data_IF_395262719815
#
_entry.id   IF_395262719815
#
_cell.length_a   1.000
_cell.length_b   1.000
_cell.length_c   1.000
_cell.angle_alpha   90.00
_cell.angle_beta   90.00
_cell.angle_gamma   90.00
#
_symmetry.space_group_name_H-M   'P 1'
#
loop_
_entity.id
_entity.type
_entity.pdbx_description
1 polymer ?
#
# COMPACT_ATOMS: atom_id res chain seq x y z
N UNK A 1 -14.13 2.66 44.69
CA UNK A 1 -13.32 3.89 43.18
C UNK A 1 -11.59 4.05 43.44
N UNK A 2 -11.09 2.81 43.24
CA UNK A 2 -9.38 2.73 43.92
C UNK A 2 -8.63 3.60 42.77
N UNK A 3 -7.94 4.78 43.20
CA UNK A 3 -7.29 5.99 41.88
C UNK A 3 -5.81 4.15 41.25
N UNK A 4 -5.73 5.23 40.32
CA UNK A 4 -4.68 4.74 39.50
C UNK A 4 -3.61 5.35 39.69
N UNK A 5 -2.26 4.73 39.86
CA UNK A 5 -1.07 5.19 40.28
C UNK A 5 -0.30 6.45 39.25
N UNK A 6 0.09 7.73 39.27
CA UNK A 6 0.25 8.91 38.19
C UNK A 6 1.82 8.94 38.89
N UNK A 7 2.31 7.77 37.87
CA UNK A 7 3.83 7.13 37.97
C UNK A 7 4.24 6.46 36.60
N UNK A 8 3.78 6.92 35.43
CA UNK A 8 4.70 6.72 33.81
C UNK A 8 5.35 7.81 33.55
N UNK A 9 6.36 7.92 34.30
CA UNK A 9 7.20 8.91 33.97
C UNK A 9 7.41 8.35 32.39
N UNK A 10 6.78 8.73 31.24
CA UNK A 10 7.91 8.76 29.73
C UNK A 10 9.36 9.30 29.34
N UNK A 11 10.05 7.89 29.62
CA UNK A 11 11.71 8.83 29.33
C UNK A 11 11.58 10.06 28.51
N UNK A 12 11.92 10.90 28.84
CA UNK A 12 12.28 12.28 27.47
C UNK A 12 13.70 12.00 27.00
N UNK A 13 14.04 11.60 25.83
CA UNK A 13 15.39 11.49 25.57
C UNK A 13 15.75 12.90 25.33
N UNK A 14 16.36 13.19 26.19
CA UNK A 14 17.89 14.91 26.40
C UNK A 14 18.29 14.80 24.76
N UNK A 15 18.36 16.14 24.10
CA UNK A 15 19.21 16.44 23.74
C UNK A 15 19.91 16.07 22.61
N UNK A 16 19.96 16.14 21.68
CA UNK A 16 21.30 16.23 20.61
C UNK A 16 20.43 17.67 19.34
N UNK A 17 21.17 18.62 19.57
CA UNK A 17 21.72 19.68 19.17
C UNK A 17 23.11 20.34 18.71
N UNK A 18 23.13 20.01 17.18
CA UNK A 18 24.05 20.69 16.50
C UNK A 18 24.38 20.06 15.33
N UNK A 19 24.59 20.29 14.28
CA UNK A 19 25.42 21.30 13.66
C UNK A 19 24.67 21.75 12.34
N UNK A 20 24.01 23.18 12.63
CA UNK A 20 23.91 24.10 10.64
C UNK A 20 25.22 24.71 10.50
N UNK A 21 25.51 23.74 9.13
CA UNK A 21 26.50 23.80 8.21
C UNK A 21 26.07 24.37 6.99
N UNK A 22 26.10 26.14 6.85
CA UNK A 22 25.62 26.30 5.59
C UNK A 22 26.79 26.25 5.29
N UNK A 23 27.50 26.46 3.32
CA UNK A 23 28.22 26.48 3.09
C UNK A 23 27.81 26.95 2.03
N UNK A 24 27.30 28.41 0.78
CA UNK A 24 26.96 28.86 -0.15
C UNK A 24 28.18 28.45 -0.91
N UNK A 25 28.34 27.85 -1.89
CA UNK A 25 29.48 27.86 -2.99
C UNK A 25 28.97 28.90 -4.61
N UNK A 26 29.81 29.81 -4.91
CA UNK A 26 29.08 30.83 -6.26
C UNK A 26 28.92 29.63 -7.39
N UNK A 27 27.74 30.29 -8.31
CA UNK A 27 27.98 30.45 -8.99
C UNK A 27 28.86 30.50 -10.20
N UNK A 28 29.69 29.93 -11.47
CA UNK A 28 30.08 30.24 -12.88
C UNK A 28 29.02 29.99 -13.72
N UNK A 29 29.16 30.55 -14.88
CA UNK A 29 28.00 30.36 -16.16
C UNK A 29 29.06 29.84 -16.88
N UNK A 30 28.15 29.60 -18.07
CA UNK A 30 28.59 29.13 -19.18
C UNK A 30 29.52 28.18 -19.97
N UNK A 31 28.95 27.13 -20.36
CA UNK A 31 29.56 26.00 -21.89
C UNK A 31 28.14 25.53 -22.44
N UNK A 32 28.07 25.70 -23.70
CA UNK A 32 26.97 25.01 -24.80
C UNK A 32 26.76 23.70 -24.52
N UNK A 33 25.78 23.15 -24.65
CA UNK A 33 25.48 21.59 -24.74
C UNK A 33 25.71 21.31 -26.21
N UNK A 34 26.53 20.16 -26.25
CA UNK A 34 26.82 19.35 -27.18
C UNK A 34 25.72 18.99 -27.44
N UNK A 35 24.99 18.41 -28.60
CA UNK A 35 24.35 17.55 -29.11
C UNK A 35 24.41 16.51 -29.03
N UNK A 36 24.39 15.46 -27.87
CA UNK A 36 24.14 13.93 -27.69
C UNK A 36 22.66 13.82 -28.69
N UNK A 37 22.95 13.12 -29.50
CA UNK A 37 22.38 11.86 -30.21
C UNK A 37 21.50 11.24 -29.15
N UNK A 38 20.47 11.62 -29.00
CA UNK A 38 19.50 10.93 -27.61
C UNK A 38 19.25 8.90 -28.96
N UNK A 39 19.84 8.53 -28.98
CA UNK A 39 19.07 6.98 -29.10
C UNK A 39 18.04 6.60 -28.16
N UNK A 40 16.38 7.30 -28.64
CA UNK A 40 15.39 7.20 -28.22
C UNK A 40 14.97 5.53 -28.00
N UNK A 41 15.46 4.98 -27.70
CA UNK A 41 14.41 3.47 -27.87
C UNK A 41 15.11 2.58 -26.53
N UNK A 42 15.16 3.61 -24.87
CA UNK A 42 14.81 2.60 -24.10
C UNK A 42 13.04 2.74 -23.22
N UNK A 43 12.32 4.11 -23.76
CA UNK A 43 11.68 5.18 -23.25
C UNK A 43 10.12 3.87 -23.00
N UNK A 44 9.84 3.23 -24.63
CA UNK A 44 8.87 3.10 -24.69
C UNK A 44 8.84 1.48 -24.41
N UNK A 45 9.67 1.20 -24.45
CA UNK A 45 10.18 -0.39 -23.36
C UNK A 45 10.06 -0.83 -22.69
N UNK A 46 10.44 0.53 -21.91
CA UNK A 46 10.36 0.73 -20.17
C UNK A 46 8.90 0.73 -19.84
N UNK A 47 8.14 1.92 -20.41
CA UNK A 47 6.57 2.22 -19.95
C UNK A 47 5.84 0.69 -20.05
N UNK A 48 6.41 -0.01 -21.60
CA UNK A 48 5.90 -1.31 -21.48
C UNK A 48 5.99 -2.25 -20.41
N UNK A 49 7.25 -2.58 -20.25
CA UNK A 49 7.53 -3.46 -18.99
C UNK A 49 7.07 -2.86 -17.35
N UNK A 50 6.91 -1.68 -16.95
CA UNK A 50 6.94 -1.07 -15.84
C UNK A 50 5.00 -1.07 -15.93
N UNK A 51 4.03 -1.16 -16.95
CA UNK A 51 2.98 -1.53 -17.05
C UNK A 51 2.56 -2.96 -16.92
N UNK A 52 3.40 -3.76 -17.32
CA UNK A 52 3.21 -5.16 -16.84
C UNK A 52 4.02 -5.48 -15.66
N UNK A 53 4.50 -4.68 -14.52
CA UNK A 53 4.89 -5.27 -13.18
C UNK A 53 3.93 -4.30 -12.58
N UNK A 54 2.88 -3.44 -12.80
CA UNK A 54 2.39 -2.93 -11.60
C UNK A 54 1.27 -2.95 -11.98
N UNK A 55 0.61 -4.38 -12.00
CA UNK A 55 -0.70 -4.95 -12.39
C UNK A 55 -0.37 -6.05 -11.18
N UNK A 56 -1.47 -5.81 -10.42
CA UNK A 56 -1.61 -6.53 -9.13
C UNK A 56 -2.97 -7.71 -9.04
N UNK A 57 -2.58 -8.62 -10.44
CA UNK A 57 -3.35 -9.15 -10.48
C UNK A 57 -2.92 -10.85 -10.71
N UNK A 58 -1.89 -11.13 -10.51
CA UNK A 58 -1.43 -12.75 -10.55
C UNK A 58 -0.34 -13.07 -9.53
N UNK A 59 -0.67 -13.50 -8.45
CA UNK A 59 -0.15 -14.43 -7.61
C UNK A 59 -1.23 -14.70 -5.93
N UNK A 60 -2.12 -15.14 -6.66
CA UNK A 60 -2.91 -16.18 -5.95
C UNK A 60 -3.20 -17.33 -6.13
N UNK A 61 -2.09 -18.22 -6.53
CA UNK A 61 -1.81 -19.88 -6.66
C UNK A 61 -2.34 -19.99 -5.16
N UNK A 62 -3.64 -20.44 -5.75
CA UNK A 62 -4.71 -21.47 -4.26
C UNK A 62 -3.58 -22.32 -3.83
N UNK A 63 -4.08 -22.20 -2.35
CA UNK A 63 -3.58 -23.16 -1.10
C UNK A 63 -5.19 -24.03 -1.00
N UNK A 64 -5.10 -25.70 -1.04
CA UNK A 64 -6.53 -26.07 -0.70
C UNK A 64 -7.18 -25.68 0.08
N UNK A 65 -8.15 -25.84 0.66
CA UNK A 65 -9.51 -25.73 1.14
C UNK A 65 -9.67 -26.60 2.86
N UNK A 66 -8.91 -26.47 3.47
CA UNK A 66 -9.32 -27.13 4.43
C UNK A 66 -10.43 -26.45 5.60
N UNK A 67 -11.55 -27.22 5.90
CA UNK A 67 -12.67 -26.72 6.90
C UNK A 67 -12.61 -27.07 8.03
N UNK A 68 -12.92 -25.83 8.90
CA UNK A 68 -13.59 -26.25 10.13
C UNK A 68 -13.53 -25.27 10.97
N UNK A 69 -15.02 -24.49 11.67
CA UNK A 69 -15.03 -23.21 12.65
C UNK A 69 -16.16 -22.85 12.25
N UNK A 70 -16.87 -22.12 13.33
CA UNK A 70 -18.06 -21.70 13.16
C UNK A 70 -17.99 -20.38 12.88
N UNK A 71 -19.17 -20.01 12.58
CA UNK A 71 -19.69 -19.04 11.62
C UNK A 71 -20.02 -17.53 12.85
N UNK A 72 -18.94 -16.75 12.70
CA UNK A 72 -19.31 -15.15 13.77
C UNK A 72 -20.19 -14.67 12.67
N UNK A 73 -21.37 -14.24 13.08
CA UNK A 73 -22.18 -13.29 11.62
C UNK A 73 -21.43 -11.58 11.94
N UNK A 74 -20.80 -11.54 10.62
CA UNK A 74 -20.43 -10.02 10.58
C UNK A 74 -21.42 -9.61 9.27
N UNK A 75 -22.45 -9.05 10.19
CA UNK A 75 -23.00 -7.72 9.52
C UNK A 75 -22.16 -7.02 9.37
N UNK A 76 -21.53 -6.64 7.96
CA UNK A 76 -20.83 -5.34 7.59
C UNK A 76 -21.63 -5.79 5.96
N UNK A 77 -22.51 -4.55 5.87
CA UNK A 77 -22.97 -4.36 4.98
C UNK A 77 -21.83 -2.90 4.16
N UNK A 78 -21.15 -3.03 3.90
CA UNK A 78 -20.01 -2.21 3.51
C UNK A 78 -20.17 -2.29 2.34
N UNK A 79 -21.40 -1.20 1.37
CA UNK A 79 -20.78 -1.06 -0.14
C UNK A 79 -19.36 -1.18 -0.78
N UNK A 80 -19.34 -2.20 -1.48
CA UNK A 80 -18.38 -2.21 -2.27
C UNK A 80 -17.76 -1.14 -3.35
N UNK A 81 -16.42 -0.52 -3.07
CA UNK A 81 -16.60 0.74 -4.24
C UNK A 81 -17.21 0.36 -5.47
N UNK A 82 -17.73 0.89 -5.83
CA UNK A 82 -18.27 1.10 -7.47
C UNK A 82 -17.07 0.54 -8.36
N UNK A 83 -17.20 -0.60 -8.54
CA UNK A 83 -16.54 -1.33 -9.94
C UNK A 83 -16.78 -0.46 -11.40
N UNK A 84 -15.55 0.76 -11.66
CA UNK A 84 -15.60 1.38 -12.24
C UNK A 84 -16.57 0.40 -13.98
N UNK A 85 -17.51 0.39 -14.39
CA UNK A 85 -18.02 -0.64 -15.09
C UNK A 85 -18.15 0.43 -16.53
N UNK A 86 -16.95 0.70 -16.88
CA UNK A 86 -17.21 0.76 -18.44
C UNK A 86 -15.28 1.29 -18.71
N UNK A 87 -14.79 0.00 -18.56
CA UNK A 87 -13.26 -0.08 -18.65
C UNK A 87 -12.52 0.25 -19.68
N UNK A 88 -12.66 1.23 -20.62
CA UNK A 88 -11.47 1.37 -21.74
C UNK A 88 -10.85 2.45 -20.87
N UNK A 89 -9.95 1.74 -20.04
CA UNK A 89 -8.78 2.61 -18.73
C UNK A 89 -8.11 3.21 -20.42
N UNK A 90 -7.27 4.26 -19.78
CA UNK A 90 -6.13 4.33 -20.97
C UNK A 90 -5.13 3.51 -21.53
N UNK A 91 -5.37 2.11 -20.67
CA UNK A 91 -4.90 0.83 -21.24
C UNK A 91 -5.61 0.68 -22.77
N UNK A 92 -7.12 0.16 -22.80
CA UNK A 92 -7.57 -0.15 -23.78
C UNK A 92 -8.22 1.21 -24.65
N UNK A 93 -7.76 2.45 -24.94
CA UNK A 93 -7.57 3.34 -25.66
C UNK A 93 -6.10 3.38 -26.37
N UNK A 94 -4.87 2.56 -25.90
CA UNK A 94 -3.78 2.48 -26.27
C UNK A 94 -3.43 1.31 -26.88
N UNK A 95 -3.96 0.20 -26.11
CA UNK A 95 -3.76 -1.49 -26.38
C UNK A 95 -4.52 -1.46 -27.76
N UNK A 96 -5.77 -0.76 -27.79
CA UNK A 96 -7.26 -1.50 -29.24
C UNK A 96 -7.19 -0.60 -30.04
N UNK A 97 -6.86 0.55 -29.89
CA UNK A 97 -7.19 1.48 -31.07
C UNK A 97 -6.08 1.73 -32.17
N UNK A 98 -4.81 1.78 -31.51
CA UNK A 98 -3.71 1.69 -32.42
C UNK A 98 -3.69 0.71 -33.74
N UNK A 99 -4.21 0.82 -34.59
CA UNK A 99 -4.23 -0.12 -36.05
C UNK A 99 -3.20 -0.23 -36.82
N UNK A 100 -2.54 -0.84 -37.14
CA UNK A 100 -1.12 -1.27 -37.54
C UNK A 100 -1.44 -0.02 -39.26
N UNK A 101 -2.82 -0.60 -39.46
CA UNK A 101 -3.03 0.28 -40.89
C UNK A 101 -2.96 1.58 -40.93
N UNK A 102 -3.31 2.25 -39.89
CA UNK A 102 -3.00 4.10 -39.95
C UNK A 102 -2.14 4.38 -40.54
N UNK A 103 -0.67 3.99 -40.80
CA UNK A 103 -0.21 4.60 -41.47
C UNK A 103 -0.52 4.65 -42.78
N UNK A 104 -0.99 3.41 -43.65
CA UNK A 104 -1.07 3.41 -45.18
C UNK A 104 -1.94 4.16 -45.55
N UNK A 105 -3.26 4.28 -44.73
CA UNK A 105 -4.41 5.16 -44.83
C UNK A 105 -4.07 6.47 -45.19
N UNK A 106 -3.39 6.82 -43.92
CA UNK A 106 -2.55 8.37 -43.93
C UNK A 106 -2.24 8.68 -45.14
N UNK A 107 -1.22 7.58 -45.53
CA UNK A 107 -0.61 7.71 -47.03
C UNK A 107 -1.40 7.82 -48.16
N UNK A 108 -2.57 6.85 -48.37
CA UNK A 108 -3.20 6.96 -49.47
C UNK A 108 -4.35 8.28 -49.62
N UNK A 109 -3.82 9.09 -48.02
CA UNK A 109 -5.31 10.30 -48.16
C UNK A 109 -4.10 11.44 -48.47
N UNK A 110 -2.57 11.18 -48.40
CA UNK A 110 -1.97 12.15 -48.50
C UNK A 110 -1.95 12.48 -50.16
N UNK A 111 -1.71 11.05 -50.90
CA UNK A 111 -1.49 10.71 -52.20
C UNK A 111 -3.01 11.46 -52.97
N UNK A 112 -4.19 11.00 -52.14
CA UNK A 112 -5.27 11.73 -52.72
C UNK A 112 -5.37 13.44 -52.94
N UNK A 113 -4.34 14.02 -51.95
CA UNK A 113 -4.41 15.68 -52.15
C UNK A 113 -3.61 16.08 -52.39
N UNK A 114 -2.61 15.41 -53.29
CA UNK A 114 -1.27 15.54 -53.76
C UNK A 114 -0.67 16.63 -52.65
N UNK A 115 -0.34 16.27 -51.41
CA UNK A 115 0.27 16.66 -50.25
C UNK A 115 1.76 15.86 -50.19
N UNK A 116 3.19 16.49 -49.86
CA UNK A 116 4.13 16.21 -50.17
C UNK A 116 4.69 15.82 -48.43
N UNK A 117 3.96 15.55 -47.94
CA UNK A 117 4.04 15.30 -46.33
C UNK A 117 4.29 13.77 -46.04
N UNK A 118 5.25 13.50 -45.36
CA UNK A 118 5.45 12.10 -45.02
C UNK A 118 4.57 11.21 -44.14
N UNK A 119 3.82 10.14 -44.31
CA UNK A 119 3.16 9.52 -43.83
C UNK A 119 3.40 9.26 -42.47
N UNK A 120 5.11 8.37 -42.46
CA UNK A 120 5.94 8.00 -41.88
C UNK A 120 6.39 8.95 -40.65
N UNK A 121 6.18 9.96 -40.37
CA UNK A 121 6.80 11.20 -39.74
C UNK A 121 5.23 11.49 -39.20
N UNK A 122 4.44 11.51 -39.84
CA UNK A 122 2.86 11.55 -39.20
C UNK A 122 3.18 10.67 -38.22
N UNK A 123 2.79 9.36 -38.62
CA UNK A 123 2.54 8.21 -37.81
C UNK A 123 3.61 8.18 -36.37
N UNK A 124 4.81 8.58 -36.60
CA UNK A 124 5.55 8.78 -35.65
C UNK A 124 5.32 9.65 -34.27
N UNK A 125 4.58 10.75 -35.03
CA UNK A 125 3.89 12.05 -34.12
C UNK A 125 3.27 11.77 -33.55
N UNK A 126 1.84 10.84 -33.90
CA UNK A 126 0.65 10.85 -33.65
C UNK A 126 0.88 9.41 -32.18
N UNK A 127 2.13 8.70 -32.67
CA UNK A 127 2.30 7.75 -31.76
C UNK A 127 2.95 8.50 -30.55
N UNK A 128 4.38 9.68 -30.25
CA UNK A 128 4.32 10.12 -29.59
C UNK A 128 3.20 11.10 -28.78
N UNK A 129 2.58 11.70 -29.28
CA UNK A 129 1.01 12.34 -28.67
C UNK A 129 0.66 10.88 -28.09
N UNK A 130 0.10 9.83 -28.21
CA UNK A 130 -0.49 9.40 -27.51
C UNK A 130 0.41 8.57 -26.53
N UNK A 131 1.80 8.07 -26.43
CA UNK A 131 2.15 7.91 -25.33
C UNK A 131 2.06 9.21 -24.13
N UNK A 132 2.81 10.59 -24.87
CA UNK A 132 2.30 11.37 -23.58
C UNK A 132 1.01 11.67 -23.28
N UNK A 133 -0.16 11.33 -23.85
CA UNK A 133 -1.48 11.50 -23.06
C UNK A 133 -2.00 10.58 -22.04
N UNK A 134 -1.27 9.54 -22.51
CA UNK A 134 -1.04 8.02 -21.81
C UNK A 134 -0.57 8.49 -20.52
N UNK A 135 0.75 9.10 -20.21
CA UNK A 135 1.58 9.17 -19.23
C UNK A 135 0.73 10.20 -18.54
N UNK A 136 0.30 11.23 -19.00
CA UNK A 136 -0.80 12.23 -18.32
C UNK A 136 -1.54 11.49 -17.57
N UNK A 137 -2.43 10.66 -18.22
CA UNK A 137 -3.39 9.61 -17.30
C UNK A 137 -3.01 8.98 -16.23
N UNK A 138 -2.20 8.61 -16.49
CA UNK A 138 -1.55 7.78 -15.38
C UNK A 138 -1.11 8.85 -14.40
N UNK A 139 -0.39 9.85 -14.48
CA UNK A 139 0.23 10.76 -14.04
C UNK A 139 -0.99 11.06 -13.02
N UNK A 140 -2.41 11.57 -13.44
CA UNK A 140 -3.46 12.20 -12.96
C UNK A 140 -4.31 10.85 -12.33
N UNK A 141 -4.24 9.68 -12.46
CA UNK A 141 -4.97 8.43 -11.89
C UNK A 141 -3.80 8.64 -11.15
N UNK A 142 -2.41 8.76 -10.91
CA UNK A 142 -1.58 8.35 -9.39
C UNK A 142 -1.97 9.71 -8.41
N UNK A 143 -1.73 10.67 -9.07
CA UNK A 143 -2.39 12.25 -8.27
C UNK A 143 -3.87 11.86 -7.54
N UNK A 144 -4.67 11.26 -7.62
CA UNK A 144 -6.19 10.94 -7.65
C UNK A 144 -6.12 10.10 -6.63
N UNK A 145 -5.50 8.75 -6.62
CA UNK A 145 -4.94 7.79 -6.04
C UNK A 145 -4.17 8.20 -4.62
N UNK A 146 -2.87 9.20 -4.63
CA UNK A 146 -2.32 9.35 -3.57
C UNK A 146 -2.91 10.39 -2.90
N UNK A 147 -3.66 11.15 -3.53
CA UNK A 147 -4.11 12.73 -3.09
C UNK A 147 -4.61 11.90 -1.41
N UNK A 148 -4.16 13.32 -0.45
CA UNK A 148 -5.14 13.09 1.04
C UNK A 148 -6.52 13.34 1.14
N UNK A 149 -6.94 13.90 -0.03
CA UNK A 149 -8.23 14.90 -0.32
C UNK A 149 -9.19 13.42 -0.95
N UNK A 150 -8.69 12.53 -1.27
CA UNK A 150 -9.64 11.29 -1.82
C UNK A 150 -10.39 10.74 -0.60
N UNK A 151 -11.49 10.25 -1.55
CA UNK A 151 -13.25 9.98 -0.77
C UNK A 151 -12.12 8.65 0.24
N UNK A 152 -11.58 7.82 -0.70
CA UNK A 152 -11.09 6.84 -0.03
C UNK A 152 -9.82 6.79 1.03
N UNK A 153 -8.88 7.97 0.84
CA UNK A 153 -8.14 8.27 1.97
C UNK A 153 -8.40 8.98 2.77
N UNK A 154 -9.50 9.24 3.12
CA UNK A 154 -10.71 10.69 4.61
C UNK A 154 -11.21 8.95 5.06
N UNK A 155 -11.49 7.63 3.94
CA UNK A 155 -12.37 7.19 4.69
C UNK A 155 -11.57 6.10 5.29
N UNK A 156 -10.42 5.79 5.04
CA UNK A 156 -9.23 5.34 5.33
C UNK A 156 -8.91 5.56 6.69
N UNK A 157 -8.33 6.81 6.26
CA UNK A 157 -7.95 7.45 7.65
C UNK A 157 -9.04 7.59 9.37
N UNK A 158 -10.02 7.56 8.50
CA UNK A 158 -11.47 7.55 9.89
C UNK A 158 -10.99 5.60 10.34
N UNK A 159 -11.79 5.23 9.67
CA UNK A 159 -11.21 3.62 9.63
C UNK A 159 -9.95 3.05 10.76
N UNK A 160 -8.97 3.55 10.53
CA UNK A 160 -7.64 3.75 11.14
C UNK A 160 -7.74 3.96 12.94
N UNK A 161 -8.22 5.43 12.72
CA UNK A 161 -8.54 6.54 13.65
C UNK A 161 -9.46 5.83 14.64
N UNK A 162 -10.60 4.72 14.35
CA UNK A 162 -11.08 3.99 15.13
C UNK A 162 -10.66 3.20 15.47
N UNK A 163 -9.61 2.77 14.89
CA UNK A 163 -9.04 0.92 15.67
C UNK A 163 -7.67 2.05 16.17
N UNK A 164 -7.27 3.15 15.79
CA UNK A 164 -6.46 3.71 17.40
C UNK A 164 -6.85 3.84 18.26
N UNK A 165 -8.35 4.23 18.57
CA UNK A 165 -8.98 4.91 19.27
C UNK A 165 -9.50 3.42 20.63
N UNK A 166 -9.89 2.06 19.65
CA UNK A 166 -9.93 1.08 20.44
C UNK A 166 -8.59 0.21 21.01
N UNK A 167 -7.70 0.80 20.36
CA UNK A 167 -6.70 -0.11 21.27
C UNK A 167 -5.84 0.93 22.43
N UNK A 168 -6.26 2.30 22.15
CA UNK A 168 -6.04 3.40 23.41
C UNK A 168 -7.48 2.78 24.80
N UNK A 169 -8.52 2.18 24.13
CA UNK A 169 -9.33 2.27 24.81
C UNK A 169 -8.90 1.39 25.74
N UNK A 170 -8.36 0.21 25.36
CA UNK A 170 -7.86 -1.29 25.90
C UNK A 170 -6.52 -1.06 27.05
N UNK A 171 -6.02 0.27 26.19
CA UNK A 171 -5.17 0.86 27.75
C UNK A 171 -3.95 -0.27 27.53
N UNK A 172 -2.82 -0.56 28.67
CA UNK A 172 -1.73 -0.76 28.44
C UNK A 172 -1.96 -2.47 29.20
N UNK A 173 -3.41 -3.55 29.00
CA UNK A 173 -3.76 -4.08 29.02
C UNK A 173 -3.36 -5.40 27.59
N UNK A 174 -2.66 -6.38 27.96
CA UNK A 174 -1.88 -7.14 27.20
C UNK A 174 -0.88 -6.76 25.91
N UNK A 175 -0.02 -5.96 26.43
CA UNK A 175 0.95 -5.10 25.95
C UNK A 175 2.32 -5.30 26.86
N UNK A 176 3.28 -6.36 26.35
CA UNK A 176 4.63 -6.52 27.14
C UNK A 176 5.09 -4.59 27.74
N UNK A 177 5.91 -4.97 28.63
CA UNK A 177 6.14 -3.68 28.97
C UNK A 177 7.40 -3.28 28.41
N UNK A 178 8.54 -3.73 27.84
CA UNK A 178 8.92 -3.18 26.33
C UNK A 178 8.49 -2.67 25.57
N UNK A 179 7.24 -2.81 25.32
CA UNK A 179 6.41 -2.10 24.05
C UNK A 179 5.59 -0.80 24.55
N UNK A 180 5.13 -0.55 26.08
CA UNK A 180 4.15 0.03 26.36
C UNK A 180 4.56 1.83 26.25
N UNK A 181 5.81 2.02 25.50
CA UNK A 181 6.64 3.08 24.84
C UNK A 181 5.83 3.77 23.19
N UNK A 182 4.83 2.70 22.47
CA UNK A 182 4.21 2.94 21.50
C UNK A 182 2.90 3.96 22.62
N UNK A 183 2.46 3.83 23.53
CA UNK A 183 1.62 4.63 24.64
C UNK A 183 2.16 5.90 25.24
N UNK A 184 3.35 6.33 25.12
CA UNK A 184 3.97 7.22 25.74
C UNK A 184 3.70 8.60 25.12
N UNK A 185 2.90 9.05 23.78
CA UNK A 185 2.74 9.80 23.27
C UNK A 185 1.07 9.88 23.64
N UNK A 186 0.24 11.09 23.90
CA UNK A 186 -1.05 11.26 24.02
C UNK A 186 -1.81 10.57 22.49
N UNK A 187 -3.01 10.28 23.04
CA UNK A 187 -4.07 9.67 22.21
C UNK A 187 -3.90 10.55 20.82
N UNK A 188 -4.28 12.29 20.88
CA UNK A 188 -4.31 13.29 20.03
C UNK A 188 -2.97 13.45 19.31
N UNK A 189 -1.92 13.05 20.06
CA UNK A 189 -0.57 13.18 19.16
C UNK A 189 -0.47 12.15 18.15
N UNK A 190 -0.94 10.99 18.64
CA UNK A 190 -1.07 9.72 17.75
C UNK A 190 -1.69 10.02 16.32
N UNK A 191 -3.15 10.47 16.78
CA UNK A 191 -4.00 10.36 15.50
C UNK A 191 -3.97 12.23 14.96
N UNK A 192 -3.04 13.14 15.23
CA UNK A 192 -2.51 14.24 14.48
C UNK A 192 -1.14 13.89 13.29
N UNK A 193 -0.81 12.59 13.79
CA UNK A 193 0.15 12.12 12.37
C UNK A 193 -0.46 11.54 11.30
N UNK A 194 0.66 11.35 10.35
CA UNK A 194 0.21 10.97 9.05
C UNK A 194 -0.64 9.47 8.68
N UNK A 195 -1.59 8.94 8.20
CA UNK A 195 -2.26 7.98 8.18
C UNK A 195 -0.99 6.90 7.64
N UNK A 196 0.00 7.01 7.03
CA UNK A 196 0.93 6.06 6.85
C UNK A 196 2.01 5.66 8.37
N UNK A 197 2.29 6.35 9.63
CA UNK A 197 2.03 6.64 10.79
C UNK A 197 1.01 5.71 11.57
N UNK A 198 -0.30 6.27 11.45
CA UNK A 198 -1.48 5.37 11.86
C UNK A 198 -1.42 4.17 11.51
N UNK A 199 -1.25 3.58 10.43
CA UNK A 199 -0.90 2.23 10.39
C UNK A 199 -0.20 1.04 10.75
N UNK A 200 0.88 2.18 10.50
CA UNK A 200 2.57 1.69 10.99
C UNK A 200 1.93 1.54 12.33
N UNK A 201 1.98 2.39 12.98
CA UNK A 201 1.64 2.49 14.81
C UNK A 201 0.85 1.08 15.34
N UNK A 202 -0.64 1.09 14.56
CA UNK A 202 -1.90 0.11 14.59
C UNK A 202 -0.91 -1.49 14.42
N UNK A 203 -0.71 -1.80 13.29
CA UNK A 203 -0.11 -2.66 12.76
C UNK A 203 1.02 -3.26 14.28
N UNK A 204 1.73 -2.21 14.56
CA UNK A 204 2.75 -2.72 15.67
C UNK A 204 2.03 -3.26 17.07
N UNK A 205 1.26 -2.12 17.40
CA UNK A 205 0.59 -2.79 18.56
C UNK A 205 -0.48 -3.84 18.78
N UNK A 206 -1.07 -4.11 17.26
CA UNK A 206 -1.80 -5.38 17.08
C UNK A 206 -0.85 -6.77 16.91
N UNK A 207 0.29 -6.29 16.51
CA UNK A 207 1.64 -7.67 16.57
C UNK A 207 2.17 -7.92 17.85
N UNK A 208 2.32 -6.51 18.64
CA UNK A 208 2.69 -7.17 20.12
C UNK A 208 1.28 -7.66 21.16
N UNK A 209 0.55 -7.22 20.98
CA UNK A 209 -0.75 -7.99 21.62
C UNK A 209 -1.07 -9.15 21.35
N UNK A 210 -0.34 -9.85 19.96
CA UNK A 210 -0.74 -10.82 19.53
C UNK A 210 0.29 -12.09 19.87
N UNK A 211 1.31 -11.35 19.66
CA UNK A 211 3.12 -12.02 20.51
C UNK A 211 2.62 -12.49 21.89
N UNK A 212 1.85 -11.43 22.70
CA UNK A 212 1.88 -11.38 24.43
C UNK A 212 1.27 -12.07 24.45
N UNK A 213 -0.55 -12.48 23.85
CA UNK A 213 -1.28 -13.56 24.28
C UNK A 213 -1.04 -15.06 23.23
N UNK A 214 -0.51 -15.11 22.62
CA UNK A 214 0.32 -16.37 22.31
C UNK A 214 1.52 -17.06 23.50
N UNK A 215 2.33 -15.68 24.17
CA UNK A 215 2.82 -15.89 24.91
C UNK A 215 2.62 -16.70 26.52
N UNK A 216 1.07 -15.84 26.94
CA UNK A 216 0.67 -16.36 28.12
C UNK A 216 -0.11 -17.38 27.75
N UNK A 217 -0.92 -17.90 26.46
CA UNK A 217 -1.00 -18.92 26.30
C UNK A 217 -0.14 -20.07 26.25
N UNK A 218 0.90 -19.98 25.61
CA UNK A 218 2.14 -21.01 25.72
C UNK A 218 2.19 -21.34 27.39
N UNK A 219 2.54 -20.24 28.25
CA UNK A 219 2.79 -20.04 29.88
C UNK A 219 1.31 -21.37 30.59
N UNK A 220 0.51 -20.66 30.36
CA UNK A 220 -0.86 -21.27 30.51
C UNK A 220 -0.77 -22.91 30.44
N UNK A 221 -0.18 -23.24 29.12
CA UNK A 221 -0.57 -24.50 28.66
C UNK A 221 0.69 -25.65 29.12
N UNK A 222 1.94 -25.32 29.80
CA UNK A 222 2.92 -25.83 30.21
C UNK A 222 2.79 -25.59 31.78
N UNK A 223 1.77 -24.62 32.52
CA UNK A 223 1.51 -24.67 34.05
C UNK A 223 0.75 -25.78 33.90
N UNK A 224 -0.56 -25.78 32.67
CA UNK A 224 -1.50 -27.31 33.34
C UNK A 224 -0.81 -28.56 32.46
N UNK A 225 0.67 -28.67 31.95
CA UNK A 225 0.52 -30.02 31.87
C UNK A 225 2.09 -30.41 32.83
N UNK A 226 2.33 -29.50 33.37
CA UNK A 226 3.12 -29.73 34.76
C UNK A 226 2.18 -30.09 36.01
N UNK A 227 0.96 -29.27 35.96
CA UNK A 227 -0.07 -29.74 36.70
C UNK A 227 -0.99 -31.55 36.65
N UNK A 228 -0.70 -31.68 35.40
CA UNK A 228 -1.08 -33.03 34.75
C UNK A 228 -0.61 -34.30 35.78
N UNK A 229 -1.67 -34.81 36.20
CA UNK A 229 -1.26 -35.87 37.06
C UNK A 229 -0.90 -37.14 36.34
N UNK A 230 0.76 -37.77 36.88
CA UNK A 230 1.45 -39.22 35.39
C UNK A 230 0.49 -39.90 35.27
N UNK A 231 -0.82 -40.09 36.17
CA UNK A 231 -1.30 -41.32 36.20
C UNK A 231 -2.75 -41.45 35.72
N UNK A 232 -3.35 -40.22 34.97
CA UNK A 232 -4.53 -40.16 34.27
C UNK A 232 -3.81 -40.99 32.63
N UNK A 233 -4.34 -42.12 32.72
CA UNK A 233 -4.19 -42.67 31.33
C UNK A 233 -4.90 -41.43 30.07
N UNK A 234 -4.84 -41.38 29.19
CA UNK A 234 -5.22 -40.69 27.89
C UNK A 234 -6.40 -41.14 27.22
N UNK A 235 -7.46 -41.20 27.54
CA UNK A 235 -8.74 -41.47 27.72
C UNK A 235 -9.32 -40.70 26.68
N UNK A 236 -8.36 -40.29 25.52
CA UNK A 236 -9.47 -39.75 23.83
C UNK A 236 -10.19 -41.67 23.80
N UNK A 237 -11.20 -41.43 23.74
CA UNK A 237 -11.72 -42.58 23.00
C UNK A 237 -11.37 -42.78 21.59
N UNK A 238 -10.52 -42.81 20.82
CA UNK A 238 -10.33 -43.73 19.71
C UNK A 238 -11.27 -44.04 19.53
N UNK A 239 -12.18 -43.46 18.93
CA UNK A 239 -13.97 -43.73 17.81
C UNK A 239 -13.16 -44.87 17.20
N UNK A 240 -13.48 -45.86 17.31
CA UNK A 240 -13.70 -47.69 16.33
C UNK A 240 -14.78 -47.02 16.10
N UNK A 241 -14.66 -47.07 14.95
CA UNK A 241 -15.44 -46.76 13.67
C UNK A 241 -16.29 -47.93 13.10
N UNK A 242 -17.26 -48.37 13.12
CA UNK A 242 -17.67 -49.65 12.51
C UNK A 242 -17.85 -48.99 11.37
#
# INVERSE_FOLDING_TARGET
MKALPANLQCWTPKHISSMTGVRRRALAPDAPPAQRKITSMPFAVLLLLQLQNDSPSAFLGRPHRLSLGPAIPTSSNVPSPPKPSLGLGAQGLLEDLVSPNWRHLQALHFSYIGSKKSANLWASRLIQQLIRIGHYMWKDLNRLAHSEDSSWYTARKREIDIGIRKQFAMGLMDIPQRSQYLFCDPQETVLNKSLEDHQHWLRLVSRERAINRRSLARQHQMIFDLARPANQPSTWPTGANP
#
